data_IF_018861855250
#
_entry.id   IF_018861855250
#
_cell.length_a   1.000
_cell.length_b   1.000
_cell.length_c   1.000
_cell.angle_alpha   90.00
_cell.angle_beta   90.00
_cell.angle_gamma   90.00
#
_symmetry.space_group_name_H-M   'P 1'
#
loop_
_entity.id
_entity.type
_entity.pdbx_description
1 polymer ?
#
# COMPACT_ATOMS: atom_id res chain seq x y z
N UNK A 1 -5.35 -60.16 -54.93
CA UNK A 1 -4.49 -58.91 -54.59
C UNK A 1 -4.90 -58.14 -53.22
N UNK A 2 -4.60 -58.21 -52.54
CA UNK A 2 -5.88 -57.88 -51.30
C UNK A 2 -5.12 -56.67 -50.59
N UNK A 3 -5.34 -55.65 -50.33
CA UNK A 3 -4.70 -54.41 -49.28
C UNK A 3 -5.05 -54.16 -48.49
N UNK A 4 -4.30 -54.18 -47.32
CA UNK A 4 -4.47 -54.29 -46.16
C UNK A 4 -4.14 -52.28 -46.03
N UNK A 5 -4.97 -51.88 -45.25
CA UNK A 5 -5.14 -50.21 -45.21
C UNK A 5 -4.60 -49.95 -43.52
N UNK A 6 -3.46 -50.12 -43.04
CA UNK A 6 -3.46 -49.81 -41.80
C UNK A 6 -3.38 -48.37 -41.20
N UNK A 7 -4.22 -48.44 -40.33
CA UNK A 7 -4.57 -47.02 -39.95
C UNK A 7 -3.85 -46.54 -38.15
N UNK A 8 -3.12 -45.41 -38.44
CA UNK A 8 -2.70 -45.43 -37.44
C UNK A 8 -3.31 -43.94 -36.75
N UNK A 9 -3.60 -44.76 -35.58
CA UNK A 9 -4.69 -43.47 -34.56
C UNK A 9 -4.06 -42.99 -33.68
N UNK A 10 -4.20 -41.61 -34.11
CA UNK A 10 -3.12 -40.65 -33.34
C UNK A 10 -4.12 -40.22 -31.81
N UNK A 11 -3.05 -40.46 -30.59
CA UNK A 11 -3.15 -40.01 -29.62
C UNK A 11 -2.77 -38.75 -29.50
N UNK A 12 -4.60 -38.34 -29.02
CA UNK A 12 -4.37 -36.79 -28.34
C UNK A 12 -4.06 -36.74 -27.10
N UNK A 13 -2.68 -36.48 -26.70
CA UNK A 13 -2.68 -36.41 -25.59
C UNK A 13 -3.38 -34.77 -24.90
N UNK A 14 -4.49 -34.51 -24.01
CA UNK A 14 -5.41 -33.85 -23.16
C UNK A 14 -4.17 -33.33 -22.59
N UNK A 15 -3.56 -32.37 -22.55
CA UNK A 15 -2.68 -31.42 -21.43
C UNK A 15 -4.54 -30.56 -20.73
N UNK A 16 -4.32 -31.42 -19.70
CA UNK A 16 -5.62 -30.64 -18.29
C UNK A 16 -4.97 -29.42 -17.77
N UNK A 17 -5.24 -28.29 -18.04
CA UNK A 17 -4.78 -27.04 -17.18
C UNK A 17 -5.09 -26.96 -16.17
N UNK A 18 -3.61 -27.16 -15.48
CA UNK A 18 -3.37 -26.80 -13.99
C UNK A 18 -4.25 -25.74 -13.51
N UNK A 19 -5.59 -25.64 -13.06
CA UNK A 19 -5.92 -24.19 -12.52
C UNK A 19 -5.09 -24.01 -11.53
N UNK A 20 -4.11 -22.93 -11.64
CA UNK A 20 -3.59 -22.52 -10.05
C UNK A 20 -4.98 -21.98 -9.68
N UNK A 21 -5.29 -22.17 -8.66
CA UNK A 21 -6.34 -21.61 -7.79
C UNK A 21 -5.46 -20.78 -6.92
N UNK A 22 -5.10 -19.41 -6.98
CA UNK A 22 -4.96 -18.23 -6.44
C UNK A 22 -5.89 -18.27 -4.93
N UNK A 23 -5.46 -18.00 -4.16
CA UNK A 23 -5.38 -18.00 -2.57
C UNK A 23 -6.41 -16.87 -2.62
N UNK A 24 -7.47 -16.60 -1.99
CA UNK A 24 -8.66 -15.20 -1.67
C UNK A 24 -7.58 -14.65 -0.67
N UNK A 25 -7.30 -12.95 -0.65
CA UNK A 25 -7.31 -11.71 0.25
C UNK A 25 -8.45 -12.33 1.32
N UNK A 26 -8.00 -12.50 2.55
CA UNK A 26 -8.78 -13.18 3.91
C UNK A 26 -8.84 -11.32 4.52
N UNK A 27 -10.22 -11.44 5.42
CA UNK A 27 -10.55 -10.23 6.30
C UNK A 27 -9.52 -11.37 7.88
N UNK A 28 -8.90 -10.79 8.66
CA UNK A 28 -8.17 -10.83 9.18
C UNK A 28 -8.47 -10.72 10.54
N UNK A 29 -9.25 -9.42 10.61
CA UNK A 29 -9.62 -8.56 11.37
C UNK A 29 -10.12 -7.82 11.07
N UNK A 30 -11.69 -7.15 12.20
CA UNK A 30 -12.55 -5.86 11.81
C UNK A 30 -13.06 -5.14 12.89
N UNK A 31 -13.44 -3.64 12.66
CA UNK A 31 -14.18 -2.93 13.33
C UNK A 31 -15.05 -2.45 13.14
N UNK A 32 -15.36 -2.73 11.58
CA UNK A 32 -16.67 -2.35 10.27
C UNK A 32 -16.40 -3.60 9.87
N UNK A 33 -17.36 -4.50 9.90
CA UNK A 33 -17.33 -5.64 8.51
C UNK A 33 -18.11 -5.04 7.26
N UNK A 34 -19.31 -4.48 7.45
CA UNK A 34 -19.62 -4.33 5.98
C UNK A 34 -18.77 -2.95 5.55
N UNK A 35 -17.93 -2.63 5.80
CA UNK A 35 -16.80 -1.78 5.06
C UNK A 35 -15.55 -2.77 4.26
N UNK A 36 -15.03 -3.52 5.84
CA UNK A 36 -14.05 -4.03 5.11
C UNK A 36 -14.41 -4.90 4.09
N UNK A 37 -15.35 -5.41 3.77
CA UNK A 37 -15.82 -6.61 3.01
C UNK A 37 -15.69 -5.76 1.71
N UNK A 38 -15.71 -4.64 1.25
CA UNK A 38 -16.29 -3.60 0.26
C UNK A 38 -14.34 -3.38 0.29
N UNK A 39 -13.62 -3.32 0.51
CA UNK A 39 -12.01 -2.74 0.92
C UNK A 39 -11.68 -4.13 0.00
N UNK A 40 -12.01 -5.18 0.92
CA UNK A 40 -11.10 -6.57 0.14
C UNK A 40 -11.75 -6.60 -1.18
N UNK A 41 -12.69 -5.96 -1.70
CA UNK A 41 -12.91 -6.77 -3.38
C UNK A 41 -12.26 -5.26 -3.93
N UNK A 42 -11.65 -3.92 -3.79
CA UNK A 42 -10.76 -3.21 -4.31
C UNK A 42 -9.41 -3.62 -4.00
N UNK A 43 -8.86 -5.02 -3.54
CA UNK A 43 -7.34 -5.52 -3.80
C UNK A 43 -7.71 -6.59 -4.60
N UNK A 44 -6.81 -6.56 -5.18
CA UNK A 44 -6.44 -8.37 -6.24
C UNK A 44 -5.59 -9.23 -5.42
N UNK A 45 -4.89 -10.30 -6.00
CA UNK A 45 -4.18 -11.27 -5.72
C UNK A 45 -2.88 -10.30 -5.01
N UNK A 46 -2.16 -11.28 -3.88
CA UNK A 46 -1.14 -10.44 -3.47
C UNK A 46 -1.02 -9.05 -2.65
N UNK A 47 -3.02 -8.25 -2.41
CA UNK A 47 -3.03 -7.59 -1.94
C UNK A 47 -2.47 -6.03 -2.63
N UNK A 48 -2.20 -6.55 -4.03
CA UNK A 48 -2.04 -5.70 -4.97
C UNK A 48 -3.77 -4.32 -5.13
N UNK A 49 -2.92 -3.17 -4.73
CA UNK A 49 -4.17 -2.02 -5.10
C UNK A 49 -4.76 -2.03 -6.94
N UNK A 50 -6.08 -2.24 -6.33
CA UNK A 50 -7.04 -1.92 -7.98
C UNK A 50 -6.57 -0.52 -8.31
N UNK A 51 -6.60 -0.61 -9.86
CA UNK A 51 -6.17 0.76 -10.68
C UNK A 51 -7.81 2.01 -9.97
N UNK A 52 -8.92 1.17 -9.95
CA UNK A 52 -9.63 2.18 -9.45
C UNK A 52 -9.30 3.04 -8.08
N UNK A 53 -8.76 2.27 -6.71
CA UNK A 53 -8.21 3.15 -5.68
C UNK A 53 -7.44 3.91 -6.32
N UNK A 54 -6.09 3.36 -7.29
CA UNK A 54 -5.24 4.53 -7.23
C UNK A 54 -5.20 5.38 -7.84
N UNK A 55 -6.50 5.96 -8.28
CA UNK A 55 -7.23 7.29 -9.16
C UNK A 55 -7.86 7.89 -8.00
N UNK A 56 -8.33 7.86 -6.61
CA UNK A 56 -8.86 8.36 -5.91
C UNK A 56 -7.66 9.38 -4.90
N UNK A 57 -6.36 9.28 -5.55
CA UNK A 57 -5.67 10.47 -5.20
C UNK A 57 -4.51 10.74 -6.20
N UNK A 58 -4.94 12.04 -6.76
CA UNK A 58 -3.34 12.56 -7.54
C UNK A 58 -2.38 12.73 -6.95
N UNK A 59 -1.20 12.12 -7.31
CA UNK A 59 0.17 12.62 -7.09
C UNK A 59 1.18 13.52 -8.01
N UNK A 60 2.04 14.38 -7.29
CA UNK A 60 2.78 15.29 -8.48
C UNK A 60 3.75 15.06 -7.59
N UNK A 61 4.91 14.87 -8.38
CA UNK A 61 6.44 15.11 -7.97
C UNK A 61 6.75 16.14 -7.71
N UNK A 62 7.24 16.07 -6.42
CA UNK A 62 7.86 17.45 -5.57
C UNK A 62 8.89 18.15 -6.76
N UNK A 63 9.07 19.11 -6.95
CA UNK A 63 10.14 19.96 -7.60
C UNK A 63 11.39 20.52 -6.61
N UNK A 64 12.55 19.59 -6.48
CA UNK A 64 13.27 20.06 -5.60
C UNK A 64 14.60 20.74 -6.13
N UNK A 65 14.70 22.01 -5.86
CA UNK A 65 16.39 23.07 -5.65
C UNK A 65 17.60 21.91 -5.60
N UNK A 66 18.29 22.60 -6.72
CA UNK A 66 19.97 22.40 -6.51
C UNK A 66 19.98 20.90 -7.36
N UNK A 67 21.08 20.60 -7.78
CA UNK A 67 21.37 19.21 -8.49
C UNK A 67 21.20 17.84 -7.15
N UNK A 68 20.50 16.97 -8.16
CA UNK A 68 19.89 16.37 -7.52
C UNK A 68 20.91 14.55 -8.31
N UNK A 69 21.04 13.37 -7.29
CA UNK A 69 21.99 12.58 -7.77
C UNK A 69 21.44 12.03 -9.24
N UNK A 70 22.30 11.81 -9.92
CA UNK A 70 22.79 11.29 -11.56
C UNK A 70 21.60 9.96 -11.68
N UNK A 71 21.70 8.54 -10.39
CA UNK A 71 20.51 8.26 -10.68
C UNK A 71 19.46 8.16 -9.47
N UNK A 72 18.30 8.22 -9.75
CA UNK A 72 17.70 7.75 -8.99
C UNK A 72 16.95 6.18 -8.89
N UNK A 73 17.51 5.61 -7.89
CA UNK A 73 16.95 4.10 -8.22
C UNK A 73 15.53 3.79 -7.59
N UNK A 74 14.71 4.51 -6.36
CA UNK A 74 13.90 4.38 -6.20
C UNK A 74 13.59 5.43 -4.61
N UNK A 75 13.77 6.60 -5.21
CA UNK A 75 13.86 7.57 -4.42
C UNK A 75 12.75 8.67 -4.62
N UNK A 76 11.85 9.03 -4.18
CA UNK A 76 10.76 10.10 -4.74
C UNK A 76 9.89 10.62 -3.53
N UNK A 77 9.69 11.61 -3.99
CA UNK A 77 9.38 12.91 -3.08
C UNK A 77 7.75 13.39 -4.17
N UNK A 78 7.06 13.09 -3.33
CA UNK A 78 5.42 13.20 -4.36
C UNK A 78 4.40 14.19 -3.22
N UNK A 79 3.91 14.77 -3.98
CA UNK A 79 2.81 15.71 -3.14
C UNK A 79 1.73 15.39 -3.46
N UNK A 80 0.52 15.71 -2.96
CA UNK A 80 -0.95 15.82 -2.87
C UNK A 80 -1.64 16.69 -1.98
N UNK A 81 -2.83 17.42 -2.27
CA UNK A 81 -3.53 17.64 -1.28
C UNK A 81 -5.17 17.08 -1.14
N UNK A 82 -5.23 16.92 0.08
CA UNK A 82 -6.20 15.91 0.27
C UNK A 82 -6.69 16.33 1.85
N UNK A 83 -7.83 16.37 2.40
CA UNK A 83 -8.18 16.02 3.73
C UNK A 83 -7.89 14.51 4.22
N UNK A 84 -6.85 14.37 5.02
CA UNK A 84 -6.46 13.08 4.80
C UNK A 84 -6.70 12.51 6.55
N UNK A 85 -6.84 13.54 7.69
CA UNK A 85 -7.60 13.33 8.70
C UNK A 85 -8.96 13.48 8.54
N UNK A 86 -9.81 13.75 8.14
CA UNK A 86 -11.44 13.86 8.17
C UNK A 86 -11.66 14.69 8.94
N UNK A 87 -11.05 15.81 8.53
CA UNK A 87 -11.59 17.27 9.52
C UNK A 87 -12.39 18.07 8.50
N UNK A 88 -12.77 17.96 7.16
CA UNK A 88 -13.30 18.69 6.35
C UNK A 88 -12.14 19.84 5.59
N UNK A 89 -10.91 20.18 6.04
CA UNK A 89 -10.09 20.45 5.47
C UNK A 89 -8.94 20.12 4.55
N UNK A 90 -8.52 20.27 3.58
CA UNK A 90 -7.68 19.91 2.52
C UNK A 90 -6.22 19.96 3.42
N UNK A 91 -5.38 19.04 3.54
CA UNK A 91 -3.80 18.91 3.94
C UNK A 91 -2.71 18.99 2.50
N UNK A 92 -1.46 19.28 2.61
CA UNK A 92 -0.50 19.21 1.81
C UNK A 92 0.12 17.51 2.57
N UNK A 93 -0.17 16.60 1.82
CA UNK A 93 0.53 15.61 2.00
C UNK A 93 1.67 15.36 1.34
N UNK A 94 3.06 15.22 1.83
CA UNK A 94 3.98 14.99 0.94
C UNK A 94 4.66 13.53 1.33
N UNK A 95 4.64 12.64 0.24
CA UNK A 95 5.44 11.02 0.56
C UNK A 95 6.25 11.13 -0.08
N UNK A 96 7.59 10.68 0.92
CA UNK A 96 8.82 9.81 0.59
C UNK A 96 9.18 8.58 0.14
N UNK A 97 9.69 8.53 -0.54
CA UNK A 97 9.74 6.57 -0.97
C UNK A 97 11.51 6.60 -0.82
N UNK A 98 12.10 5.50 -0.19
CA UNK A 98 13.46 5.32 -0.54
C UNK A 98 13.47 3.50 -0.34
N UNK A 99 14.32 3.48 -1.26
CA UNK A 99 14.91 1.79 -0.45
C UNK A 99 15.70 1.15 0.44
N UNK A 100 14.91 0.39 1.25
CA UNK A 100 15.74 0.11 2.40
C UNK A 100 15.67 -1.60 2.16
N UNK A 101 17.59 -2.16 1.81
CA UNK A 101 17.79 -3.78 1.27
C UNK A 101 17.04 -3.91 0.55
N UNK A 102 16.86 -2.84 -0.66
CA UNK A 102 16.66 -2.71 -2.06
C UNK A 102 14.99 -3.04 -2.35
N UNK A 103 14.69 -3.02 -1.42
CA UNK A 103 12.77 -2.66 -0.96
C UNK A 103 12.30 -1.42 -0.93
N UNK A 104 11.34 -0.78 -1.40
CA UNK A 104 10.94 0.69 -1.55
C UNK A 104 9.77 0.34 0.06
N UNK A 105 10.54 1.57 0.55
CA UNK A 105 9.76 1.97 1.77
C UNK A 105 9.27 3.26 1.76
N UNK A 106 7.89 3.54 2.25
CA UNK A 106 7.04 4.37 2.49
C UNK A 106 7.16 5.35 3.94
N UNK A 107 7.58 6.69 3.59
CA UNK A 107 6.64 7.59 4.88
C UNK A 107 6.11 8.85 4.40
N UNK A 108 5.06 9.30 5.39
CA UNK A 108 4.34 10.90 4.58
C UNK A 108 4.28 11.67 5.47
N UNK A 109 4.06 13.33 5.68
CA UNK A 109 4.47 14.21 5.89
C UNK A 109 3.19 14.74 5.99
N UNK A 110 1.96 15.70 7.14
CA UNK A 110 1.31 16.58 6.51
C UNK A 110 1.61 17.68 7.29
N UNK A 111 0.72 18.66 6.65
CA UNK A 111 1.12 19.67 6.82
C UNK A 111 -0.24 20.62 6.36
N UNK A 112 -0.08 22.36 6.54
CA UNK A 112 -1.55 22.71 6.00
C UNK A 112 -1.60 22.95 4.80
N UNK A 113 -2.68 22.98 4.05
CA UNK A 113 -2.13 22.71 2.66
C UNK A 113 -1.45 24.16 1.92
N UNK A 114 -1.64 24.83 2.59
CA UNK A 114 -1.07 26.25 2.11
C UNK A 114 0.22 26.39 2.52
N UNK A 115 0.46 25.21 3.23
CA UNK A 115 2.49 25.88 4.11
C UNK A 115 3.22 25.81 2.73
N UNK A 116 4.30 26.39 3.07
CA UNK A 116 5.43 27.17 2.13
C UNK A 116 6.64 26.07 2.66
N UNK A 117 6.28 24.60 3.23
CA UNK A 117 7.33 24.09 3.45
C UNK A 117 8.37 23.01 2.07
N UNK A 118 7.48 23.33 1.37
CA UNK A 118 8.02 22.97 -0.44
C UNK A 118 9.26 23.72 -0.35
N UNK A 119 8.91 25.11 -0.63
CA UNK A 119 9.65 25.84 -1.00
C UNK A 119 11.37 26.47 -0.15
N UNK A 120 11.58 25.43 0.70
CA UNK A 120 12.23 25.07 1.88
C UNK A 120 13.41 24.03 1.57
N UNK A 121 12.54 22.93 0.92
CA UNK A 121 13.36 21.45 0.20
C UNK A 121 14.35 22.12 -0.73
N UNK A 122 15.55 20.85 -0.20
CA UNK A 122 16.61 20.92 -1.42
C UNK A 122 17.11 19.11 -1.57
N UNK A 123 17.80 19.07 -2.81
CA UNK A 123 18.43 17.99 -3.31
C UNK A 123 18.92 17.13 -1.74
N UNK A 124 19.76 18.36 -1.07
CA UNK A 124 20.54 17.90 -0.12
C UNK A 124 20.04 18.22 1.30
N UNK A 125 19.28 18.84 1.65
CA UNK A 125 18.16 18.65 2.58
C UNK A 125 17.00 19.11 2.40
N UNK A 126 16.47 17.69 3.23
CA UNK A 126 14.84 17.63 3.43
C UNK A 126 14.64 17.87 5.12
N UNK A 127 15.09 18.26 5.64
CA UNK A 127 15.23 18.34 7.33
C UNK A 127 13.65 18.90 7.28
N UNK A 128 13.28 19.96 6.45
CA UNK A 128 12.27 20.89 6.72
C UNK A 128 10.69 20.05 6.76
N UNK A 129 10.89 18.53 6.11
CA UNK A 129 9.82 17.80 5.91
C UNK A 129 9.55 17.52 7.48
N UNK A 130 10.81 17.18 8.53
CA UNK A 130 10.90 16.87 9.87
C UNK A 130 9.70 17.91 10.83
N UNK A 131 9.63 18.80 9.93
CA UNK A 131 9.45 20.12 11.76
C UNK A 131 7.70 19.53 11.91
N UNK A 132 6.98 19.27 11.23
CA UNK A 132 5.59 19.06 11.23
C UNK A 132 5.83 17.69 12.32
N UNK A 133 4.72 17.18 13.23
CA UNK A 133 4.34 16.59 14.05
C UNK A 133 3.56 15.81 13.35
N UNK A 134 2.93 15.76 12.68
CA UNK A 134 2.13 15.28 11.83
C UNK A 134 2.21 14.37 10.93
N UNK A 135 3.27 13.25 11.13
CA UNK A 135 3.86 12.40 10.03
C UNK A 135 3.80 11.24 10.48
N UNK A 136 4.25 10.09 9.36
CA UNK A 136 4.44 8.75 9.81
C UNK A 136 5.75 8.45 9.14
N UNK A 137 6.88 8.08 10.18
CA UNK A 137 8.35 7.70 9.91
C UNK A 137 8.37 6.24 10.47
N UNK A 138 8.24 5.85 9.22
CA UNK A 138 8.52 3.99 10.02
C UNK A 138 9.98 4.00 9.14
N UNK A 139 11.09 4.35 8.58
CA UNK A 139 11.87 3.78 7.89
C UNK A 139 12.65 2.73 8.90
N UNK A 140 12.19 1.13 8.65
CA UNK A 140 12.99 0.24 9.50
C UNK A 140 12.47 -0.58 10.31
N UNK A 141 11.24 0.61 10.90
CA UNK A 141 10.03 0.04 11.86
C UNK A 141 9.22 -0.83 11.70
N UNK A 142 7.96 -1.37 12.83
CA UNK A 142 7.12 -2.04 12.57
C UNK A 142 5.80 -1.76 12.82
N UNK A 143 4.68 -2.09 12.34
CA UNK A 143 3.03 -1.79 12.49
C UNK A 143 2.76 -3.10 13.73
N UNK A 144 2.53 -2.51 14.69
CA UNK A 144 1.78 -3.76 15.08
C UNK A 144 0.14 -3.71 14.34
N UNK A 145 -0.37 -5.09 14.29
CA UNK A 145 -1.87 -5.77 14.66
C UNK A 145 -1.90 -5.68 15.56
N UNK A 146 -2.27 -4.92 16.87
CA UNK A 146 -2.84 -4.78 17.74
C UNK A 146 -4.45 -3.97 18.47
N UNK A 147 -4.93 -3.68 17.33
CA UNK A 147 -5.99 -2.28 17.90
C UNK A 147 -7.08 -3.19 17.63
N UNK A 148 -7.08 -4.28 17.04
CA UNK A 148 -8.39 -5.17 16.44
C UNK A 148 -8.18 -6.63 17.30
N UNK A 149 -9.64 -7.43 17.55
CA UNK A 149 -9.17 -8.60 17.93
C UNK A 149 -8.98 -9.28 16.67
N UNK A 150 -7.78 -10.23 16.83
CA UNK A 150 -7.61 -11.63 15.89
C UNK A 150 -7.62 -12.86 16.66
N UNK A 151 -8.05 -13.39 15.76
CA UNK A 151 -8.30 -15.11 16.32
C UNK A 151 -6.41 -15.56 16.48
N UNK A 152 -6.59 -15.90 18.02
CA UNK A 152 -5.16 -16.31 18.44
C UNK A 152 -4.06 -17.23 17.46
N UNK A 153 -4.22 -17.08 16.81
CA UNK A 153 -3.48 -18.15 15.71
C UNK A 153 -2.35 -17.83 14.92
N UNK A 154 -1.98 -16.09 15.08
CA UNK A 154 -0.90 -15.42 14.52
C UNK A 154 -0.64 -14.66 15.59
N UNK A 155 0.70 -15.38 16.31
CA UNK A 155 1.52 -14.87 17.47
C UNK A 155 2.26 -14.00 16.98
N UNK A 156 2.61 -13.55 15.67
CA UNK A 156 3.44 -12.21 15.71
C UNK A 156 3.18 -10.99 14.28
N UNK A 157 1.79 -10.69 13.92
CA UNK A 157 0.95 -9.99 13.06
C UNK A 157 1.24 -9.01 13.41
N UNK A 158 2.50 -8.65 12.79
CA UNK A 158 3.24 -7.32 12.39
C UNK A 158 3.81 -7.03 11.15
N UNK A 159 3.13 -5.80 10.47
CA UNK A 159 4.06 -5.11 9.35
C UNK A 159 5.19 -4.95 9.75
N UNK A 160 6.38 -5.62 9.24
CA UNK A 160 7.46 -5.43 9.63
C UNK A 160 8.60 -4.82 8.24
N UNK A 161 9.58 -4.06 8.79
CA UNK A 161 10.91 -3.15 8.31
C UNK A 161 10.35 -2.52 7.40
N UNK A 162 9.99 -2.62 6.30
CA UNK A 162 9.29 -2.04 4.75
C UNK A 162 8.12 -1.76 4.44
N UNK A 163 7.33 -0.73 4.35
CA UNK A 163 5.41 -0.79 3.66
C UNK A 163 5.72 0.33 2.77
N UNK A 164 4.48 0.06 2.09
CA UNK A 164 4.31 1.02 0.84
C UNK A 164 2.88 1.55 1.74
N UNK A 165 2.32 2.90 1.60
CA UNK A 165 1.58 3.94 2.32
C UNK A 165 0.44 3.70 0.85
N UNK A 166 -0.44 3.65 1.04
CA UNK A 166 -1.64 4.23 0.23
C UNK A 166 -2.37 4.92 0.40
N UNK A 167 -2.80 6.28 0.21
CA UNK A 167 -3.86 6.71 0.73
C UNK A 167 -5.21 6.62 -0.42
N UNK A 168 -6.37 6.68 -0.24
CA UNK A 168 -7.66 6.81 -0.66
C UNK A 168 -8.83 7.15 -0.63
N UNK A 169 -9.61 7.82 -0.96
CA UNK A 169 -10.77 7.71 -1.02
C UNK A 169 -12.00 6.77 -1.11
N UNK A 170 -13.12 6.67 -0.20
CA UNK A 170 -13.97 5.65 -0.16
C UNK A 170 -15.29 6.21 0.61
N UNK A 171 -16.51 6.44 -0.32
CA UNK A 171 -17.42 7.47 0.41
C UNK A 171 -17.38 8.89 0.76
N UNK A 172 -16.56 9.08 0.36
CA UNK A 172 -16.31 10.52 0.60
C UNK A 172 -15.24 10.75 1.66
N UNK A 173 -14.04 9.67 2.50
CA UNK A 173 -13.79 9.45 3.86
C UNK A 173 -12.36 9.39 2.92
N UNK A 174 -11.17 9.51 3.56
CA UNK A 174 -10.08 9.28 3.30
C UNK A 174 -10.41 8.02 4.35
N UNK A 175 -8.66 7.08 3.95
CA UNK A 175 -8.39 6.26 4.80
C UNK A 175 -6.82 5.63 3.68
N UNK A 176 -6.03 5.47 4.34
CA UNK A 176 -4.63 5.06 4.03
C UNK A 176 -4.51 3.24 4.16
N UNK A 177 -3.92 2.78 3.35
CA UNK A 177 -3.94 1.64 3.53
C UNK A 177 -1.97 1.35 3.78
N UNK A 178 -1.73 0.51 4.48
CA UNK A 178 -0.47 0.54 4.55
C UNK A 178 -0.30 -1.26 4.46
N UNK A 179 0.71 -1.45 3.56
CA UNK A 179 1.15 -3.06 3.25
C UNK A 179 2.20 -3.24 3.39
N UNK A 180 2.92 -4.41 3.96
CA UNK A 180 4.48 -5.05 4.34
C UNK A 180 4.91 -5.09 2.92
N UNK A 181 5.99 -5.39 2.75
CA UNK A 181 6.54 -5.42 1.53
C UNK A 181 6.72 -7.21 0.73
N UNK A 182 6.48 -7.76 1.47
CA UNK A 182 6.11 -9.62 1.36
C UNK A 182 4.45 -9.41 0.56
N UNK A 183 3.96 -8.28 1.16
CA UNK A 183 2.35 -8.25 0.61
C UNK A 183 1.49 -8.94 0.91
N UNK A 184 1.79 -9.81 2.50
CA UNK A 184 1.31 -10.61 3.25
C UNK A 184 0.01 -9.89 4.17
N UNK A 185 0.68 -8.88 4.34
CA UNK A 185 -0.34 -8.10 5.10
C UNK A 185 -0.60 -6.86 5.14
N UNK A 186 -2.01 -6.81 4.89
CA UNK A 186 -2.30 -4.52 4.44
C UNK A 186 -3.25 -4.03 6.19
N UNK A 187 -3.32 -3.46 6.57
CA UNK A 187 -3.59 -2.66 7.40
C UNK A 187 -4.68 -1.38 6.63
N UNK A 188 -6.16 -1.16 6.92
CA UNK A 188 -6.96 0.02 6.44
C UNK A 188 -6.98 0.69 7.59
N UNK A 189 -6.80 1.96 7.70
CA UNK A 189 -6.80 2.63 8.80
C UNK A 189 -7.32 4.26 8.32
N UNK A 190 -8.07 4.97 9.18
CA UNK A 190 -7.79 6.36 9.37
C UNK A 190 -7.14 6.90 10.21
N UNK A 191 -5.87 7.86 9.30
CA UNK A 191 -5.14 8.93 10.10
C UNK A 191 -5.95 9.74 10.78
N UNK A 192 -5.29 10.42 11.90
CA UNK A 192 -5.81 11.03 13.07
C UNK A 192 -4.95 12.24 13.77
N UNK A 193 -3.56 12.30 12.77
CA UNK A 193 -2.58 13.20 12.97
C UNK A 193 -2.04 12.54 13.95
N UNK A 194 -0.44 13.09 13.81
CA UNK A 194 0.58 12.27 14.33
C UNK A 194 1.14 11.02 14.14
N UNK A 195 1.58 10.41 15.11
CA UNK A 195 1.45 8.75 14.52
C UNK A 195 0.29 8.00 14.81
N UNK A 196 -1.39 8.61 14.86
CA UNK A 196 -2.08 7.90 15.49
C UNK A 196 -3.20 8.00 14.53
N UNK A 197 -3.28 6.07 14.16
CA UNK A 197 -4.10 5.61 13.58
C UNK A 197 -5.15 4.34 14.27
N UNK A 198 -6.53 4.89 13.03
CA UNK A 198 -7.42 4.25 13.84
C UNK A 198 -7.54 3.00 12.63
N UNK A 199 -7.42 2.18 13.58
CA UNK A 199 -7.23 1.07 12.53
C UNK A 199 -8.77 -0.14 12.07
N UNK A 200 -9.26 -0.03 10.65
CA UNK A 200 -10.63 -0.53 10.82
C UNK A 200 -10.18 -1.90 9.70
N UNK A 201 -9.33 -2.50 9.58
CA UNK A 201 -9.87 -3.70 8.75
C UNK A 201 -7.91 -4.47 8.62
N UNK A 202 -7.52 -5.59 8.96
CA UNK A 202 -6.31 -6.39 8.93
C UNK A 202 -6.89 -6.91 7.49
N UNK A 203 -6.39 -7.08 6.82
CA UNK A 203 -6.10 -8.01 5.94
C UNK A 203 -5.04 -8.43 5.43
N UNK A 204 -4.97 -10.27 5.29
CA UNK A 204 -3.91 -11.33 5.22
C UNK A 204 -4.14 -11.78 3.88
N UNK A 205 -3.16 -12.39 3.06
CA UNK A 205 -3.04 -12.51 2.01
C UNK A 205 -3.09 -14.06 2.31
N UNK A 206 -4.13 -15.05 1.98
CA UNK A 206 -3.89 -16.20 2.08
C UNK A 206 -2.95 -17.24 1.74
N UNK A 207 -2.54 -17.80 2.50
CA UNK A 207 -1.61 -18.78 2.75
C UNK A 207 -2.03 -19.79 1.21
N UNK A 208 -1.47 -20.51 0.06
CA UNK A 208 -1.50 -21.27 -0.38
C UNK A 208 -1.13 -22.43 0.12
#
# INVERSE_FOLDING_TARGET
MTMKRTWMGSLFVAMIPTLVSAAPVELAAYSDRPLCERVVKLFGKRLKVSPDLSKTVEWTAVELKGEGPKTRRCSSLDKTNMDLNNDGRDDLVVKTTFCMKGAPSESFYVFPANSPVLDQLGWQDLSPLLATQDKFERTGGSYPLTSLPMDKVSSSSVLSTVFTIQPFRLDGVAYIGLTDARREWLVITKYRGGERFEDRCYLHAGSN
#
